data_IF_530360432832
#
_entry.id   IF_530360432832
#
_cell.length_a   1.000
_cell.length_b   1.000
_cell.length_c   1.000
_cell.angle_alpha   90.00
_cell.angle_beta   90.00
_cell.angle_gamma   90.00
#
_symmetry.space_group_name_H-M   'P 1'
#
loop_
_entity.id
_entity.type
_entity.pdbx_description
1 polymer ?
#
# COMPACT_ATOMS: atom_id res chain seq x y z
N UNK A 1 -9.01 7.48 -18.78
CA UNK A 1 -9.59 6.45 -18.30
C UNK A 1 -9.25 6.09 -16.77
N UNK A 2 -10.41 5.98 -15.82
CA UNK A 2 -10.72 5.62 -14.84
C UNK A 2 -10.75 4.81 -14.37
N UNK A 3 -9.68 4.94 -12.90
CA UNK A 3 -9.51 3.84 -12.04
C UNK A 3 -10.23 3.36 -11.41
N UNK A 4 -11.00 1.64 -11.81
CA UNK A 4 -11.66 1.30 -10.49
C UNK A 4 -10.73 0.71 -9.23
N UNK A 5 -10.83 1.69 -8.25
CA UNK A 5 -10.62 1.16 -6.94
C UNK A 5 -11.50 0.52 -6.51
N UNK A 6 -11.56 -1.08 -6.57
CA UNK A 6 -12.51 -1.97 -5.22
C UNK A 6 -12.51 -1.77 -4.04
N UNK A 7 -13.40 -1.41 -3.60
CA UNK A 7 -13.69 -1.05 -1.93
C UNK A 7 -13.39 -2.51 -1.15
N UNK A 8 -12.37 -3.37 -1.92
CA UNK A 8 -12.45 -4.64 -1.57
C UNK A 8 -10.79 -5.41 -1.91
N UNK A 9 -10.09 -4.31 -2.79
CA UNK A 9 -8.88 -4.59 -2.91
C UNK A 9 -8.03 -4.23 -1.67
N UNK A 10 -7.16 -5.55 -1.72
CA UNK A 10 -6.27 -6.07 -0.42
C UNK A 10 -6.73 -6.89 0.26
N UNK A 11 -8.63 -7.24 0.44
CA UNK A 11 -8.62 -8.65 0.82
C UNK A 11 -8.41 -9.76 0.06
N UNK A 12 -8.66 -10.94 1.05
CA UNK A 12 -8.15 -12.51 1.02
C UNK A 12 -9.27 -12.88 0.51
N UNK A 13 -10.14 -14.03 -0.68
CA UNK A 13 -10.79 -14.47 -1.05
C UNK A 13 -10.67 -15.96 -1.18
N UNK A 14 -11.45 -16.75 -1.09
CA UNK A 14 -11.30 -18.31 -1.15
C UNK A 14 -11.98 -17.91 -3.09
N UNK A 15 -10.84 -18.68 -3.65
CA UNK A 15 -11.34 -18.63 -5.48
C UNK A 15 -12.02 -20.22 -5.09
N UNK A 16 -13.15 -20.31 -5.52
CA UNK A 16 -14.63 -21.46 -5.62
C UNK A 16 -14.17 -21.94 -7.07
N UNK A 17 -14.18 -20.90 -8.22
CA UNK A 17 -14.06 -21.59 -9.46
C UNK A 17 -13.91 -20.50 -10.26
N UNK A 18 -13.38 -21.11 -11.52
CA UNK A 18 -13.13 -20.06 -13.17
C UNK A 18 -13.98 -20.55 -13.76
N UNK A 19 -14.39 -19.53 -14.45
CA UNK A 19 -15.16 -19.36 -16.06
C UNK A 19 -14.36 -18.86 -16.87
N UNK A 20 -14.45 -19.18 -18.10
CA UNK A 20 -14.13 -18.44 -19.35
C UNK A 20 -15.75 -17.96 -19.88
N UNK A 21 -15.83 -16.42 -20.44
CA UNK A 21 -17.13 -15.42 -20.84
C UNK A 21 -16.36 -15.00 -21.79
N UNK A 22 -16.69 -15.21 -22.99
CA UNK A 22 -16.31 -14.76 -23.87
C UNK A 22 -14.49 -14.37 -24.21
N UNK A 23 -14.05 -15.55 -24.06
CA UNK A 23 -12.70 -15.52 -23.55
C UNK A 23 -12.02 -14.28 -22.61
N UNK A 24 -12.97 -14.35 -21.62
CA UNK A 24 -12.35 -13.33 -20.49
C UNK A 24 -12.50 -14.66 -19.19
N UNK A 25 -11.40 -14.89 -17.88
CA UNK A 25 -11.48 -15.47 -17.18
C UNK A 25 -12.23 -14.68 -16.03
N UNK A 26 -13.40 -15.20 -15.68
CA UNK A 26 -14.06 -14.68 -14.32
C UNK A 26 -14.14 -15.83 -13.05
N UNK A 27 -13.53 -15.01 -12.71
CA UNK A 27 -13.57 -15.56 -11.26
C UNK A 27 -14.76 -15.71 -9.88
N UNK A 28 -15.27 -16.68 -9.57
CA UNK A 28 -16.06 -16.45 -8.28
C UNK A 28 -15.19 -16.80 -7.10
N UNK A 29 -15.42 -15.82 -6.40
CA UNK A 29 -15.07 -16.02 -4.46
C UNK A 29 -16.12 -16.00 -3.94
N UNK A 30 -15.62 -16.72 -2.88
CA UNK A 30 -16.27 -16.57 -1.32
C UNK A 30 -16.29 -15.34 -0.66
N UNK A 31 -17.40 -14.56 -0.35
CA UNK A 31 -17.34 -13.49 0.45
C UNK A 31 -18.09 -14.36 1.96
N UNK A 32 -18.17 -12.99 3.32
CA UNK A 32 -18.36 -13.77 4.36
C UNK A 32 -20.16 -14.17 4.23
N UNK A 33 -20.83 -12.75 3.49
CA UNK A 33 -21.95 -13.45 2.77
C UNK A 33 -22.76 -13.53 1.42
N UNK A 34 -21.65 -13.51 0.77
CA UNK A 34 -22.37 -14.02 -0.45
C UNK A 34 -21.15 -14.87 -1.29
N UNK A 35 -21.65 -15.32 -2.61
CA UNK A 35 -20.74 -15.84 -3.62
C UNK A 35 -20.69 -14.30 -4.66
N UNK A 36 -19.33 -13.93 -4.93
CA UNK A 36 -19.30 -13.24 -6.20
C UNK A 36 -18.62 -13.52 -7.11
N UNK A 37 -18.67 -12.65 -8.51
CA UNK A 37 -17.81 -13.27 -9.36
C UNK A 37 -17.39 -11.93 -10.26
N UNK A 38 -15.92 -11.72 -10.08
CA UNK A 38 -15.27 -10.65 -11.01
C UNK A 38 -14.33 -11.06 -11.71
N UNK A 39 -13.54 -10.12 -12.92
CA UNK A 39 -12.92 -10.38 -13.90
C UNK A 39 -11.62 -10.98 -13.41
N UNK A 40 -10.43 -11.93 -13.57
CA UNK A 40 -9.33 -12.35 -13.11
C UNK A 40 -8.40 -10.89 -12.83
N UNK A 41 -8.61 -10.35 -14.43
CA UNK A 41 -7.83 -8.68 -14.48
C UNK A 41 -8.03 -7.59 -13.06
N UNK A 42 -9.21 -8.15 -12.29
CA UNK A 42 -9.52 -7.26 -11.07
C UNK A 42 -8.81 -7.49 -9.61
N UNK A 43 -8.11 -8.85 -9.90
CA UNK A 43 -7.45 -9.80 -8.86
C UNK A 43 -6.14 -9.98 -9.06
N UNK A 44 -5.27 -10.15 -7.37
CA UNK A 44 -3.78 -9.84 -7.97
C UNK A 44 -3.07 -11.35 -8.22
N UNK A 45 -3.95 -12.14 -8.80
CA UNK A 45 -3.79 -13.37 -9.36
C UNK A 45 -3.38 -13.40 -11.22
N UNK A 46 -3.41 -11.85 -11.20
CA UNK A 46 -3.56 -11.58 -13.12
C UNK A 46 -2.21 -11.21 -12.63
N UNK A 47 -1.55 -10.42 -11.75
CA UNK A 47 -0.51 -9.79 -11.52
C UNK A 47 0.59 -11.30 -11.14
N UNK A 48 0.16 -11.91 -10.90
CA UNK A 48 1.15 -13.40 -10.44
C UNK A 48 2.16 -14.17 -11.88
N UNK A 49 1.18 -14.10 -12.77
CA UNK A 49 1.98 -14.33 -14.29
C UNK A 49 3.47 -13.71 -14.70
N UNK A 50 3.52 -12.28 -14.63
CA UNK A 50 4.64 -11.31 -15.25
C UNK A 50 4.96 -10.16 -14.07
N UNK A 51 4.54 -10.32 -13.25
CA UNK A 51 5.53 -9.33 -11.94
C UNK A 51 6.64 -10.23 -11.18
N UNK A 52 7.62 -9.88 -12.04
CA UNK A 52 9.04 -9.17 -11.19
C UNK A 52 8.51 -8.78 -9.87
N UNK A 53 8.58 -9.22 -8.68
CA UNK A 53 8.68 -8.26 -7.35
C UNK A 53 8.99 -6.66 -7.81
N UNK A 54 8.22 -5.99 -7.92
CA UNK A 54 8.30 -4.21 -7.88
C UNK A 54 8.61 -4.37 -6.66
N UNK A 55 9.84 -4.44 -5.80
CA UNK A 55 10.22 -3.86 -4.73
C UNK A 55 9.72 -2.46 -4.59
N UNK A 56 8.76 -2.27 -3.90
CA UNK A 56 8.46 -0.78 -3.86
C UNK A 56 9.00 0.21 -3.74
N UNK A 57 10.33 0.06 -2.66
CA UNK A 57 11.40 0.84 -2.65
C UNK A 57 12.75 0.14 -3.49
N UNK A 58 13.76 1.15 -3.35
CA UNK A 58 15.03 0.95 -3.84
C UNK A 58 15.75 1.48 -2.37
N UNK A 59 16.78 1.13 -2.73
CA UNK A 59 18.04 1.44 -1.11
C UNK A 59 18.21 3.12 -0.98
N UNK A 60 17.87 3.88 -2.36
CA UNK A 60 18.44 4.90 -2.64
C UNK A 60 16.76 5.70 -1.74
N UNK A 61 15.41 5.00 -2.02
CA UNK A 61 14.47 5.52 -1.58
C UNK A 61 14.25 5.12 0.36
N UNK A 62 14.91 4.61 0.53
CA UNK A 62 14.96 3.94 2.14
C UNK A 62 16.11 4.83 2.75
N UNK A 63 17.70 4.81 2.13
CA UNK A 63 18.08 6.32 2.81
C UNK A 63 17.43 7.32 2.93
N UNK A 64 16.69 8.02 2.06
CA UNK A 64 16.09 9.53 2.11
C UNK A 64 15.18 9.51 2.60
N UNK A 65 14.29 8.09 3.46
CA UNK A 65 13.48 8.02 4.37
C UNK A 65 14.82 8.11 5.86
N UNK A 66 15.72 7.74 6.37
CA UNK A 66 16.09 7.82 7.21
C UNK A 66 16.86 9.26 7.25
N UNK A 67 16.91 9.65 6.00
CA UNK A 67 17.71 11.26 6.44
C UNK A 67 16.62 12.65 6.55
N UNK A 68 15.08 11.81 5.94
CA UNK A 68 13.82 12.77 6.50
C UNK A 68 13.87 12.76 7.36
N UNK A 69 13.83 11.03 8.70
CA UNK A 69 13.40 11.48 9.65
C UNK A 69 14.51 11.94 10.56
N UNK A 70 15.70 11.86 10.56
CA UNK A 70 16.80 12.12 11.22
C UNK A 70 16.25 14.49 11.16
N UNK A 71 16.09 14.93 10.04
CA UNK A 71 15.96 15.67 9.99
C UNK A 71 14.50 16.31 10.68
N UNK A 72 13.65 15.50 11.05
CA UNK A 72 12.51 16.08 11.77
C UNK A 72 12.73 15.88 12.99
N UNK A 73 13.67 14.60 13.45
CA UNK A 73 14.48 14.61 15.34
C UNK A 73 15.10 16.35 15.89
N UNK A 74 15.99 16.15 14.53
CA UNK A 74 16.55 17.53 14.85
C UNK A 74 16.04 19.11 15.31
N UNK A 75 15.08 19.04 14.44
CA UNK A 75 14.19 19.47 13.75
C UNK A 75 12.82 20.04 15.64
N UNK A 76 12.95 19.03 15.82
CA UNK A 76 11.78 18.68 17.75
C UNK A 76 13.31 19.18 18.95
N UNK A 77 14.21 19.48 18.27
CA UNK A 77 15.50 19.97 20.12
C UNK A 77 15.56 21.12 19.92
N UNK A 78 15.59 21.88 18.66
CA UNK A 78 15.76 22.88 18.38
C UNK A 78 14.42 24.21 19.04
N UNK A 79 13.12 23.53 19.30
CA UNK A 79 11.96 23.98 19.79
C UNK A 79 12.04 24.11 21.76
N UNK A 80 12.99 23.13 21.89
CA UNK A 80 13.51 22.96 23.70
C UNK A 80 14.55 24.22 24.22
N UNK A 81 15.70 24.17 23.28
CA UNK A 81 16.18 24.99 23.80
C UNK A 81 16.25 26.36 23.88
N UNK A 82 15.26 27.06 23.13
CA UNK A 82 14.59 28.46 22.96
C UNK A 82 14.14 28.73 24.76
N UNK A 83 13.90 27.86 25.19
CA UNK A 83 12.99 28.29 26.56
C UNK A 83 13.53 28.86 27.16
N UNK A 84 15.03 27.87 27.85
CA UNK A 84 15.73 27.39 28.80
C UNK A 84 16.60 28.97 28.64
N UNK A 85 17.48 29.21 28.08
CA UNK A 85 18.16 30.53 28.01
C UNK A 85 17.48 31.75 28.41
N UNK A 86 16.01 32.09 28.28
CA UNK A 86 15.64 33.15 28.71
C UNK A 86 15.42 33.46 30.26
N UNK A 87 16.07 32.03 31.24
CA UNK A 87 15.78 32.32 32.38
C UNK A 87 17.26 32.76 33.46
N UNK A 88 17.91 33.42 33.06
CA UNK A 88 19.95 33.49 33.31
C UNK A 88 20.02 34.95 33.38
N UNK A 89 18.65 36.06 33.42
CA UNK A 89 19.39 37.74 33.65
C UNK A 89 18.16 37.73 34.51
N UNK A 90 18.67 37.30 35.81
CA UNK A 90 17.60 38.27 36.83
C UNK A 90 18.56 38.24 37.86
#
# INVERSE_FOLDING_TARGET
MTHPFHPLYGQTFALLKVKHVNGTPLYSLETNFTVISVPESWTDQSHVQDAKPATPFNALDLKELVELLQNLEDSSISTTNLIDNSKSRG
#
